data_IF_263891844998
#
_entry.id   IF_263891844998
#
_cell.length_a   1.000
_cell.length_b   1.000
_cell.length_c   1.000
_cell.angle_alpha   90.00
_cell.angle_beta   90.00
_cell.angle_gamma   90.00
#
_symmetry.space_group_name_H-M   'P 1'
#
loop_
_entity.id
_entity.type
_entity.pdbx_description
1 polymer ?
#
# COMPACT_ATOMS: atom_id res chain seq x y z
N UNK A 1 -7.35 -31.99 18.49
CA UNK A 1 -8.05 -30.80 17.87
C UNK A 1 -7.14 -29.97 18.03
N UNK A 2 -6.63 -29.85 17.26
CA UNK A 2 -4.98 -28.18 17.18
C UNK A 2 -5.75 -27.16 16.18
N UNK A 3 -6.77 -26.45 16.42
CA UNK A 3 -7.18 -25.61 15.17
C UNK A 3 -6.21 -24.91 14.76
N UNK A 4 -6.25 -24.74 13.57
CA UNK A 4 -5.64 -24.02 12.32
C UNK A 4 -5.57 -21.97 13.05
N UNK A 5 -4.76 -22.09 13.35
CA UNK A 5 -4.35 -20.49 12.91
C UNK A 5 -2.92 -19.80 12.41
N UNK A 6 -3.24 -20.44 11.10
CA UNK A 6 -2.20 -19.99 10.28
C UNK A 6 -2.83 -18.66 8.83
N UNK A 7 -4.05 -18.78 9.09
CA UNK A 7 -5.02 -18.53 7.77
C UNK A 7 -5.23 -16.65 7.60
N UNK A 8 -4.74 -15.77 8.91
CA UNK A 8 -5.08 -15.00 9.35
C UNK A 8 -3.50 -13.83 8.89
N UNK A 9 -2.58 -14.76 8.58
CA UNK A 9 -1.38 -13.65 8.54
C UNK A 9 -0.99 -12.78 7.17
N UNK A 10 -1.60 -13.82 6.55
CA UNK A 10 -1.48 -13.16 4.58
C UNK A 10 -1.86 -11.80 4.19
N UNK A 11 -3.37 -11.73 4.32
CA UNK A 11 -4.26 -10.61 4.72
C UNK A 11 -3.78 -9.32 5.66
N UNK A 12 -3.14 -9.50 6.53
CA UNK A 12 -2.57 -8.71 7.33
C UNK A 12 -1.22 -7.83 6.73
N UNK A 13 -0.37 -8.93 5.94
CA UNK A 13 0.83 -8.77 5.32
C UNK A 13 0.83 -7.18 4.43
N UNK A 14 -0.42 -7.23 3.55
CA UNK A 14 -0.35 -6.37 2.50
C UNK A 14 -1.49 -4.87 3.57
N UNK A 15 -2.19 -5.09 4.76
CA UNK A 15 -2.06 -3.95 5.40
C UNK A 15 -0.69 -3.43 6.49
N UNK A 16 0.02 -4.12 6.89
CA UNK A 16 1.32 -3.84 7.18
C UNK A 16 2.17 -3.60 6.24
N UNK A 17 2.33 -3.56 4.95
CA UNK A 17 3.00 -2.41 4.06
C UNK A 17 2.52 -0.98 4.28
N UNK A 18 1.29 -1.41 4.33
CA UNK A 18 0.92 0.18 4.11
C UNK A 18 1.52 0.77 6.20
N UNK A 19 0.99 0.34 6.86
CA UNK A 19 1.62 0.24 8.52
C UNK A 19 3.10 0.88 8.80
N UNK A 20 3.57 0.00 8.18
CA UNK A 20 5.18 0.01 7.99
C UNK A 20 5.38 1.44 7.97
N UNK A 21 5.51 2.10 6.60
CA UNK A 21 5.39 3.19 5.97
C UNK A 21 4.97 4.25 6.53
N UNK A 22 3.78 4.15 7.40
CA UNK A 22 3.66 5.07 8.41
C UNK A 22 4.39 5.37 9.70
N UNK A 23 4.71 3.88 10.35
CA UNK A 23 5.43 4.04 11.79
C UNK A 23 7.18 4.62 11.15
N UNK A 24 7.23 4.32 10.39
CA UNK A 24 8.47 5.03 10.03
C UNK A 24 8.39 6.72 10.13
N UNK A 25 7.43 6.97 9.51
CA UNK A 25 6.84 8.62 9.49
C UNK A 25 6.70 9.42 10.77
N UNK A 26 6.48 8.64 11.90
CA UNK A 26 5.98 9.41 13.17
C UNK A 26 7.11 8.91 14.69
N UNK A 27 8.33 8.39 13.99
CA UNK A 27 9.34 8.33 14.91
C UNK A 27 10.55 9.37 14.21
N UNK A 28 10.44 10.76 14.73
CA UNK A 28 12.04 11.55 13.93
C UNK A 28 13.00 10.92 14.93
N UNK A 29 14.22 10.89 13.64
CA UNK A 29 15.51 10.36 14.88
C UNK A 29 15.61 10.96 15.97
N UNK A 30 16.52 10.74 17.26
CA UNK A 30 16.91 11.59 17.97
C UNK A 30 17.81 12.33 17.54
N UNK A 31 18.04 13.40 16.81
CA UNK A 31 18.70 14.48 16.59
C UNK A 31 19.03 15.10 18.07
N UNK A 32 20.21 15.00 18.91
CA UNK A 32 20.99 15.95 19.11
C UNK A 32 21.25 16.94 18.73
N UNK A 33 20.87 18.02 18.74
CA UNK A 33 21.09 19.09 18.60
C UNK A 33 21.91 20.02 19.93
N UNK A 34 22.78 20.50 19.64
CA UNK A 34 24.00 20.76 21.13
C UNK A 34 24.15 22.38 19.78
N UNK A 35 23.36 23.22 20.81
CA UNK A 35 23.17 24.86 19.83
C UNK A 35 24.80 24.79 20.76
N UNK A 36 25.84 24.82 19.75
CA UNK A 36 26.77 26.05 19.42
C UNK A 36 26.78 27.45 18.74
N UNK A 37 27.25 28.37 19.41
CA UNK A 37 27.05 29.63 19.26
C UNK A 37 28.16 29.55 17.46
N UNK A 38 28.19 30.27 16.93
CA UNK A 38 28.91 31.36 16.34
C UNK A 38 28.35 32.24 15.56
N UNK A 39 28.36 33.53 15.64
CA UNK A 39 28.36 34.45 15.11
C UNK A 39 29.68 34.84 14.52
N UNK A 40 29.30 35.49 12.88
CA UNK A 40 30.39 36.61 12.19
C UNK A 40 30.36 36.21 11.43
N UNK A 41 30.01 36.70 10.02
CA UNK A 41 30.80 37.69 9.26
C UNK A 41 30.81 37.19 7.42
N UNK A 42 30.71 38.04 7.01
CA UNK A 42 30.56 38.67 5.16
C UNK A 42 30.54 37.82 4.50
N UNK A 43 29.90 37.76 3.45
CA UNK A 43 30.34 37.86 1.65
C UNK A 43 29.56 38.51 1.12
N UNK A 44 30.79 39.24 0.61
CA UNK A 44 30.04 40.50 -0.46
C UNK A 44 29.80 40.27 -1.61
N UNK A 45 28.70 41.01 -2.15
CA UNK A 45 27.78 41.17 -3.32
C UNK A 45 29.32 41.59 -4.49
N UNK A 46 28.67 40.14 -5.79
CA UNK A 46 29.45 40.88 -6.80
C UNK A 46 28.32 40.38 -8.11
N UNK A 47 27.96 41.58 -8.69
CA UNK A 47 27.12 41.42 -9.97
C UNK A 47 28.41 40.85 -11.11
N UNK A 48 27.95 40.07 -12.08
CA UNK A 48 28.13 40.36 -13.64
C UNK A 48 26.91 39.65 -14.59
N UNK A 49 27.32 39.91 -15.95
CA UNK A 49 25.80 40.10 -16.56
C UNK A 49 26.08 39.23 -17.60
N UNK A 50 24.93 39.06 -18.52
CA UNK A 50 24.42 38.24 -19.64
C UNK A 50 25.19 37.99 -20.58
N UNK A 51 25.55 36.92 -21.49
CA UNK A 51 25.84 37.18 -23.48
C UNK A 51 24.90 35.97 -23.33
N UNK A 52 24.13 36.36 -24.80
CA UNK A 52 23.73 34.77 -25.27
C UNK A 52 24.63 34.10 -26.28
N UNK A 53 24.15 32.81 -26.63
CA UNK A 53 25.04 32.00 -27.59
C UNK A 53 23.92 31.18 -28.42
N UNK A 54 23.94 30.42 -28.80
CA UNK A 54 23.78 30.93 -30.45
C UNK A 54 23.14 29.99 -31.27
N UNK A 55 21.97 30.23 -32.46
CA UNK A 55 21.40 29.08 -33.26
C UNK A 55 22.80 28.51 -34.13
N UNK A 56 22.54 27.12 -34.19
CA UNK A 56 23.64 26.07 -35.32
C UNK A 56 22.22 24.65 -35.76
N UNK A 57 22.54 24.30 -37.11
CA UNK A 57 21.76 23.23 -37.04
C UNK A 57 23.01 22.19 -37.74
N UNK A 58 21.93 20.78 -37.62
CA UNK A 58 22.02 19.73 -38.83
C UNK A 58 22.40 18.36 -38.51
N UNK A 59 21.67 17.16 -38.87
CA UNK A 59 22.16 15.84 -39.42
C UNK A 59 23.55 15.31 -38.38
N UNK A 60 22.77 13.92 -38.05
CA UNK A 60 23.20 13.01 -39.04
C UNK A 60 22.08 11.81 -38.75
N UNK A 61 22.06 11.47 -39.61
CA UNK A 61 21.43 9.72 -40.04
C UNK A 61 22.02 9.07 -40.09
N UNK A 62 22.35 8.31 -39.13
CA UNK A 62 22.73 6.72 -38.72
C UNK A 62 21.66 5.75 -39.05
N UNK A 63 21.75 5.21 -40.12
CA UNK A 63 21.12 4.02 -40.70
C UNK A 63 22.37 3.04 -40.10
N UNK A 64 21.86 1.84 -39.13
CA UNK A 64 23.20 0.91 -38.68
C UNK A 64 21.83 -0.54 -38.72
N UNK A 65 21.63 -0.87 -39.84
CA UNK A 65 21.50 -2.40 -39.91
C UNK A 65 21.73 -3.20 -38.37
N UNK A 66 20.73 -3.70 -37.90
CA UNK A 66 20.84 -5.20 -37.08
C UNK A 66 19.82 -5.80 -36.82
N UNK A 67 20.22 -6.74 -36.74
CA UNK A 67 19.63 -8.17 -37.03
C UNK A 67 18.46 -8.18 -36.28
N UNK A 68 17.18 -9.51 -37.53
CA UNK A 68 16.14 -9.81 -36.58
C UNK A 68 16.33 -11.28 -35.40
N UNK A 69 16.02 -10.02 -34.54
CA UNK A 69 16.40 -11.25 -33.36
C UNK A 69 15.34 -12.69 -32.94
N UNK A 70 16.01 -13.77 -32.91
CA UNK A 70 15.39 -15.00 -33.24
C UNK A 70 14.00 -14.65 -31.78
N UNK A 71 12.69 -14.72 -32.67
CA UNK A 71 11.74 -14.63 -31.82
C UNK A 71 11.40 -16.02 -30.98
N UNK A 72 12.04 -15.63 -30.17
CA UNK A 72 12.14 -17.13 -29.31
C UNK A 72 11.04 -16.77 -28.21
N UNK A 73 10.01 -17.05 -29.00
CA UNK A 73 8.48 -17.30 -28.32
C UNK A 73 8.20 -18.30 -27.19
N UNK A 74 9.23 -17.98 -26.33
CA UNK A 74 8.38 -18.65 -24.94
C UNK A 74 7.42 -18.01 -24.45
N UNK A 75 6.48 -18.61 -25.08
CA UNK A 75 5.33 -18.90 -24.36
C UNK A 75 5.41 -19.66 -22.76
N UNK A 76 6.14 -18.83 -21.78
CA UNK A 76 6.10 -19.35 -20.54
C UNK A 76 4.69 -19.81 -20.77
N UNK A 77 4.85 -21.42 -20.58
CA UNK A 77 3.39 -22.25 -20.99
C UNK A 77 2.72 -21.93 -19.78
N UNK A 78 1.76 -21.59 -19.94
CA UNK A 78 0.64 -22.06 -18.91
C UNK A 78 -0.04 -23.44 -19.13
N UNK A 79 1.05 -23.91 -18.28
CA UNK A 79 0.74 -25.50 -18.33
C UNK A 79 -0.90 -25.75 -18.05
N UNK A 80 -1.14 -26.54 -19.17
CA UNK A 80 -2.71 -26.99 -19.39
C UNK A 80 -2.68 -28.09 -18.29
N UNK A 81 -3.29 -27.84 -17.21
CA UNK A 81 -3.45 -28.62 -15.93
C UNK A 81 -4.07 -29.89 -17.12
N UNK A 82 -3.33 -30.95 -16.83
CA UNK A 82 -3.68 -32.27 -17.43
C UNK A 82 -4.94 -32.64 -16.70
N UNK A 83 -5.97 -33.11 -17.16
CA UNK A 83 -7.26 -33.73 -16.58
C UNK A 83 -6.50 -35.19 -16.46
N UNK A 84 -5.77 -35.11 -15.12
CA UNK A 84 -5.23 -36.18 -14.60
C UNK A 84 -6.09 -36.77 -14.00
N UNK A 85 -6.75 -38.19 -14.32
CA UNK A 85 -8.25 -38.80 -13.66
C UNK A 85 -7.65 -39.47 -12.40
N UNK A 86 -6.48 -38.93 -11.47
CA UNK A 86 -6.65 -39.04 -10.00
C UNK A 86 -6.29 -37.78 -9.32
N UNK A 87 -7.24 -37.03 -9.70
CA UNK A 87 -7.46 -35.92 -9.09
C UNK A 87 -8.87 -35.97 -7.42
N UNK A 88 -9.46 -37.02 -8.18
CA UNK A 88 -10.83 -37.24 -7.12
C UNK A 88 -10.39 -38.24 -6.40
N UNK A 89 -9.27 -38.54 -5.81
CA UNK A 89 -8.69 -39.51 -4.88
C UNK A 89 -7.79 -38.76 -4.09
N UNK A 90 -7.42 -37.29 -4.04
CA UNK A 90 -6.78 -36.65 -3.14
C UNK A 90 -7.96 -35.67 -2.48
N UNK A 91 -7.56 -35.57 -1.27
CA UNK A 91 -8.18 -35.15 0.01
C UNK A 91 -8.19 -33.77 -0.39
N UNK A 92 -7.97 -33.19 -1.53
CA UNK A 92 -8.42 -31.74 -1.97
C UNK A 92 -8.55 -31.62 -3.36
N UNK A 93 -9.22 -32.05 -4.43
CA UNK A 93 -9.32 -31.69 -5.61
C UNK A 93 -9.00 -30.23 -5.70
N UNK A 94 -8.51 -29.91 -6.96
CA UNK A 94 -8.21 -28.55 -7.64
C UNK A 94 -9.26 -27.50 -7.12
N UNK A 95 -10.65 -28.05 -7.81
CA UNK A 95 -12.00 -27.49 -7.76
C UNK A 95 -11.96 -26.60 -6.74
N UNK A 96 -12.05 -27.11 -5.51
CA UNK A 96 -11.91 -26.84 -4.30
C UNK A 96 -10.94 -26.08 -3.83
N UNK A 97 -9.90 -26.45 -3.69
CA UNK A 97 -8.81 -25.34 -4.01
C UNK A 97 -8.78 -23.94 -4.35
N UNK A 98 -9.19 -24.42 -5.97
CA UNK A 98 -9.40 -22.85 -6.53
C UNK A 98 -10.36 -21.55 -6.17
N UNK A 99 -11.48 -22.59 -5.28
CA UNK A 99 -12.92 -21.78 -4.60
C UNK A 99 -12.14 -20.87 -3.64
N UNK A 100 -11.53 -21.97 -2.38
CA UNK A 100 -10.87 -20.91 -1.44
C UNK A 100 -10.19 -20.29 -1.75
N UNK A 101 -8.93 -20.42 -2.33
CA UNK A 101 -8.02 -19.24 -2.96
C UNK A 101 -8.59 -18.32 -3.36
N UNK A 102 -10.00 -18.35 -4.39
CA UNK A 102 -10.18 -16.74 -4.90
C UNK A 102 -10.78 -16.45 -3.49
N UNK A 103 -11.43 -16.71 -2.82
CA UNK A 103 -11.77 -16.16 -1.13
C UNK A 103 -10.79 -16.04 -0.56
N UNK A 104 -9.62 -16.12 -0.78
CA UNK A 104 -8.30 -15.56 0.23
C UNK A 104 -8.06 -14.64 -0.40
N UNK A 105 -8.02 -14.95 -1.83
CA UNK A 105 -7.37 -13.39 -2.17
C UNK A 105 -8.30 -12.43 -1.84
N UNK A 106 -9.35 -12.29 -2.64
CA UNK A 106 -10.28 -11.58 -2.55
C UNK A 106 -10.34 -10.21 -1.29
N UNK A 107 -10.34 -9.34 -0.79
CA UNK A 107 -10.55 -8.41 0.05
C UNK A 107 -11.43 -8.28 0.78
N UNK A 108 -11.90 -9.25 1.56
CA UNK A 108 -12.85 -9.26 2.76
C UNK A 108 -13.62 -8.42 2.82
N UNK A 109 -14.77 -8.08 3.48
CA UNK A 109 -15.33 -6.62 3.57
C UNK A 109 -15.26 -6.22 5.03
N UNK A 110 -14.72 -7.26 5.83
CA UNK A 110 -14.07 -7.09 7.19
C UNK A 110 -12.27 -6.36 6.87
N UNK A 111 -11.87 -6.45 5.87
CA UNK A 111 -10.46 -6.54 5.75
C UNK A 111 -10.74 -5.29 5.30
N UNK A 112 -11.62 -4.91 4.30
CA UNK A 112 -11.65 -3.24 3.71
C UNK A 112 -12.32 -2.45 4.85
N UNK A 113 -13.55 -2.21 5.73
CA UNK A 113 -13.66 -1.85 6.60
C UNK A 113 -12.16 -0.99 7.57
N UNK A 114 -11.40 -2.40 8.03
CA UNK A 114 -10.36 -2.12 9.03
C UNK A 114 -9.71 -1.18 7.66
N UNK A 115 -9.25 -1.54 6.88
CA UNK A 115 -8.32 -0.65 6.11
C UNK A 115 -9.12 0.68 6.12
N UNK A 116 -10.07 0.98 5.82
CA UNK A 116 -10.92 2.35 5.62
C UNK A 116 -10.33 3.06 7.33
N UNK A 117 -11.18 2.24 8.13
CA UNK A 117 -10.43 2.93 9.42
C UNK A 117 -8.75 3.48 9.44
N UNK A 118 -8.49 2.34 9.38
CA UNK A 118 -6.81 2.99 9.45
C UNK A 118 -6.08 4.16 8.08
N UNK A 119 -6.50 4.37 7.66
CA UNK A 119 -6.61 5.60 6.68
C UNK A 119 -7.02 6.79 7.15
N UNK A 120 -8.41 7.05 7.55
CA UNK A 120 -9.25 7.79 8.57
C UNK A 120 -8.63 8.43 9.64
N UNK A 121 -7.68 7.46 10.47
CA UNK A 121 -7.39 7.61 11.99
C UNK A 121 -7.49 8.66 12.84
N UNK A 122 -8.74 8.92 13.03
CA UNK A 122 -9.46 10.05 13.73
C UNK A 122 -10.81 9.46 14.24
N UNK A 123 -10.94 9.76 15.71
CA UNK A 123 -12.11 9.56 16.71
C UNK A 123 -13.46 10.22 15.49
N UNK A 124 -14.47 9.67 15.22
CA UNK A 124 -15.62 10.39 14.49
C UNK A 124 -16.37 9.81 15.12
N UNK A 125 -17.63 10.22 16.27
CA UNK A 125 -18.03 11.31 16.67
C UNK A 125 -17.08 11.75 17.52
N UNK A 126 -16.61 13.06 18.03
CA UNK A 126 -15.57 13.34 19.45
C UNK A 126 -16.50 12.93 20.73
N UNK A 127 -15.69 12.30 21.53
CA UNK A 127 -16.63 12.29 23.15
C UNK A 127 -15.46 12.98 23.91
N UNK A 128 -16.16 13.49 25.01
CA UNK A 128 -14.99 13.98 26.16
C UNK A 128 -14.04 12.75 26.36
N UNK A 129 -14.42 11.93 26.57
CA UNK A 129 -13.19 10.75 26.65
C UNK A 129 -12.41 10.48 25.43
N UNK A 130 -12.98 10.41 24.19
CA UNK A 130 -11.83 10.34 23.62
C UNK A 130 -11.13 11.35 22.87
N UNK A 131 -11.51 12.43 22.79
CA UNK A 131 -11.14 14.04 22.89
C UNK A 131 -9.92 14.08 24.47
N UNK A 132 -10.09 14.13 25.13
CA UNK A 132 -9.03 14.04 25.90
C UNK A 132 -7.46 12.86 25.74
N UNK A 133 -8.09 12.12 25.26
CA UNK A 133 -7.12 10.57 25.14
C UNK A 133 -6.44 11.64 23.71
N UNK A 134 -6.95 11.83 22.76
CA UNK A 134 -6.24 12.36 21.29
C UNK A 134 -5.76 13.65 21.64
N UNK A 135 -6.26 14.87 22.12
CA UNK A 135 -5.56 16.13 22.34
C UNK A 135 -4.94 16.48 23.61
N UNK A 136 -4.90 15.09 24.56
CA UNK A 136 -4.38 15.52 26.26
C UNK A 136 -4.57 16.45 26.77
N UNK A 137 -5.90 17.17 26.86
CA UNK A 137 -6.64 17.92 27.14
C UNK A 137 -8.58 17.71 27.26
N UNK A 138 -9.02 18.05 28.19
CA UNK A 138 -10.41 18.29 27.97
C UNK A 138 -10.75 19.02 27.84
N UNK A 139 -12.30 19.03 26.50
CA UNK A 139 -12.72 19.83 26.56
C UNK A 139 -14.17 20.15 26.64
N UNK A 140 -14.80 21.32 26.94
CA UNK A 140 -16.11 21.20 27.09
C UNK A 140 -16.88 20.85 25.81
N UNK A 141 -18.11 20.94 25.94
CA UNK A 141 -19.06 20.38 24.74
C UNK A 141 -19.32 21.26 23.33
N UNK A 142 -19.13 22.17 24.17
CA UNK A 142 -19.28 23.66 23.03
C UNK A 142 -18.01 23.13 21.79
N UNK A 143 -16.63 23.03 22.76
CA UNK A 143 -15.08 23.24 21.99
C UNK A 143 -15.44 21.84 21.32
N UNK A 144 -15.88 20.65 21.82
CA UNK A 144 -15.89 19.47 21.26
C UNK A 144 -17.13 19.41 19.64
N UNK A 145 -17.69 20.41 19.60
CA UNK A 145 -18.94 20.85 18.91
C UNK A 145 -18.25 20.98 17.39
N UNK A 146 -17.17 22.38 18.34
CA UNK A 146 -16.54 23.48 17.48
C UNK A 146 -15.49 22.60 16.76
N UNK A 147 -14.89 21.29 17.48
CA UNK A 147 -13.52 20.71 16.80
C UNK A 147 -14.16 19.56 15.75
N UNK A 148 -15.40 18.93 16.15
CA UNK A 148 -16.09 18.36 14.78
C UNK A 148 -16.60 18.75 13.41
N UNK A 149 -16.78 20.47 14.15
CA UNK A 149 -17.13 21.28 12.64
C UNK A 149 -15.98 21.43 11.58
N UNK A 150 -14.71 21.57 12.16
CA UNK A 150 -13.47 21.69 11.53
C UNK A 150 -13.31 19.93 11.01
N UNK A 151 -13.26 19.43 11.61
CA UNK A 151 -12.56 17.88 11.15
C UNK A 151 -13.21 17.07 10.22
N UNK A 152 -15.09 17.36 10.36
CA UNK A 152 -15.69 16.81 9.46
C UNK A 152 -15.63 16.71 7.84
N UNK A 153 -15.32 18.20 7.61
CA UNK A 153 -14.81 18.00 5.67
C UNK A 153 -13.54 17.20 5.63
N UNK A 154 -12.92 16.93 5.96
CA UNK A 154 -11.62 16.15 6.06
C UNK A 154 -11.51 14.80 6.22
N UNK A 155 -12.52 14.19 7.28
CA UNK A 155 -13.09 13.57 7.36
C UNK A 155 -13.87 12.55 5.94
N UNK A 156 -14.46 13.26 5.65
CA UNK A 156 -15.21 12.79 4.36
C UNK A 156 -14.56 12.74 3.65
N UNK A 157 -13.67 14.06 3.12
CA UNK A 157 -12.51 13.25 2.09
C UNK A 157 -11.59 12.52 2.26
N UNK A 158 -10.97 11.42 3.72
CA UNK A 158 -10.32 10.21 3.93
C UNK A 158 -11.15 9.61 3.54
N UNK A 159 -12.64 9.52 4.07
CA UNK A 159 -13.85 8.01 3.68
C UNK A 159 -13.66 8.04 2.26
N UNK A 160 -13.93 9.22 1.12
CA UNK A 160 -13.79 9.01 0.05
C UNK A 160 -12.83 8.62 -0.95
N UNK A 161 -11.67 8.74 -0.37
CA UNK A 161 -10.08 8.20 -0.66
C UNK A 161 -10.00 6.45 -0.03
N UNK A 162 -10.43 6.56 1.08
CA UNK A 162 -10.06 5.11 1.11
C UNK A 162 -11.20 4.38 0.87
N UNK A 163 -12.21 4.82 0.69
CA UNK A 163 -13.36 3.86 -0.83
C UNK A 163 -12.73 3.45 -1.97
N UNK A 164 -12.21 4.96 -2.53
CA UNK A 164 -11.02 4.56 -3.91
C UNK A 164 -10.18 3.96 -4.16
N UNK A 165 -9.74 3.71 -2.26
CA UNK A 165 -8.10 2.73 -1.95
C UNK A 165 -8.80 1.62 -1.75
N UNK A 166 -9.33 1.14 -1.62
CA UNK A 166 -10.23 -0.49 -1.14
C UNK A 166 -10.91 -0.42 -2.91
N UNK A 167 -11.40 0.29 -3.56
CA UNK A 167 -11.56 -0.32 -4.85
C UNK A 167 -10.41 -0.99 -5.57
N UNK A 168 -9.50 0.07 -6.06
CA UNK A 168 -8.64 -0.13 -6.65
C UNK A 168 -7.80 -1.56 -6.08
N UNK A 169 -7.30 -1.59 -4.68
CA UNK A 169 -7.08 -3.02 -4.49
C UNK A 169 -7.56 -4.15 -4.78
N UNK A 170 -9.07 -3.83 -5.06
CA UNK A 170 -10.22 -4.79 -5.24
C UNK A 170 -10.12 -5.48 -6.89
N UNK A 171 -10.21 -4.62 -7.94
CA UNK A 171 -10.08 -4.29 -8.69
C UNK A 171 -8.50 -4.93 -9.44
N UNK A 172 -7.20 -4.13 -8.53
CA UNK A 172 -6.46 -5.11 -9.29
C UNK A 172 -6.34 -6.57 -8.80
N UNK A 173 -7.24 -7.55 -7.48
CA UNK A 173 -7.06 -8.83 -7.18
C UNK A 173 -7.53 -9.50 -8.40
N UNK A 174 -8.93 -9.03 -8.53
CA UNK A 174 -9.65 -9.40 -9.47
C UNK A 174 -9.05 -9.51 -11.14
N UNK A 175 -8.77 -8.22 -11.24
CA UNK A 175 -7.47 -8.70 -12.59
C UNK A 175 -6.61 -9.87 -12.52
N UNK A 176 -5.88 -9.97 -11.44
CA UNK A 176 -4.89 -10.62 -10.90
C UNK A 176 -5.89 -12.54 -11.16
N UNK A 177 -6.85 -12.47 -10.81
CA UNK A 177 -7.37 -13.64 -10.80
C UNK A 177 -7.95 -14.27 -11.74
N UNK A 178 -8.51 -13.12 -13.00
CA UNK A 178 -9.11 -12.95 -13.95
C UNK A 178 -8.21 -13.75 -15.40
N UNK A 179 -6.73 -12.95 -15.03
CA UNK A 179 -5.26 -13.38 -15.98
C UNK A 179 -4.81 -14.66 -15.30
N UNK A 180 -5.29 -15.04 -14.30
CA UNK A 180 -4.71 -16.20 -13.63
C UNK A 180 -3.29 -15.83 -13.36
N UNK A 181 -2.94 -14.64 -13.34
CA UNK A 181 -1.68 -14.47 -12.38
C UNK A 181 -1.30 -14.90 -11.04
N UNK A 182 -1.23 -16.11 -11.11
CA UNK A 182 -0.79 -17.17 -9.99
C UNK A 182 -0.14 -18.67 -10.58
N UNK A 183 0.66 -18.77 -9.55
CA UNK A 183 1.89 -20.24 -9.99
C UNK A 183 1.08 -20.98 -9.25
N UNK A 184 0.42 -22.58 -9.61
CA UNK A 184 0.37 -23.74 -8.76
C UNK A 184 1.76 -24.76 -9.21
N UNK A 185 1.42 -25.17 -7.99
CA UNK A 185 2.39 -26.44 -7.44
C UNK A 185 1.68 -27.73 -6.56
N UNK A 186 1.49 -28.65 -8.01
CA UNK A 186 0.98 -29.54 -7.19
C UNK A 186 1.91 -30.19 -5.96
N UNK A 187 2.02 -30.29 -4.92
CA UNK A 187 3.39 -30.77 -4.13
C UNK A 187 2.80 -32.01 -3.82
N UNK A 188 4.12 -33.31 -4.24
CA UNK A 188 3.86 -34.41 -3.29
C UNK A 188 4.41 -34.11 -1.59
N UNK A 189 4.07 -34.17 -0.83
CA UNK A 189 3.95 -33.73 0.95
C UNK A 189 5.70 -33.71 1.00
N UNK A 190 6.26 -32.63 0.69
CA UNK A 190 7.69 -32.49 0.87
C UNK A 190 7.36 -31.28 2.10
N UNK A 191 8.01 -31.81 3.57
CA UNK A 191 7.54 -30.42 4.69
C UNK A 191 8.94 -29.66 4.53
N UNK A 192 8.41 -28.60 4.88
CA UNK A 192 9.27 -27.50 5.84
C UNK A 192 10.16 -26.76 5.00
N UNK A 193 10.20 -26.28 3.61
CA UNK A 193 10.58 -25.30 2.48
C UNK A 193 10.24 -23.46 2.84
N UNK A 194 10.70 -23.56 4.06
CA UNK A 194 10.64 -22.07 4.60
C UNK A 194 11.10 -21.15 2.78
N UNK A 195 9.73 -20.41 2.55
CA UNK A 195 9.46 -19.92 1.31
C UNK A 195 10.23 -18.34 1.35
N UNK A 196 11.31 -18.13 0.70
CA UNK A 196 11.79 -17.06 1.21
C UNK A 196 10.83 -15.76 0.97
N UNK A 197 10.57 -15.19 2.17
CA UNK A 197 9.35 -13.94 2.02
C UNK A 197 10.06 -13.04 0.93
N UNK A 198 9.79 -12.59 -0.05
CA UNK A 198 9.95 -11.97 -1.08
C UNK A 198 8.83 -10.61 -1.16
N UNK A 199 9.31 -9.05 -1.60
CA UNK A 199 8.41 -7.97 -1.48
C UNK A 199 7.24 -8.89 -2.35
N UNK A 200 5.56 -8.66 -1.92
CA UNK A 200 5.01 -8.75 -2.85
C UNK A 200 4.32 -10.30 -2.86
N UNK A 201 5.38 -10.79 -2.67
CA UNK A 201 5.01 -12.53 -2.65
C UNK A 201 3.75 -12.95 -1.81
N UNK A 202 2.75 -13.66 -2.29
CA UNK A 202 1.54 -13.86 -1.09
C UNK A 202 1.73 -15.55 -1.74
N UNK A 203 1.75 -16.63 -0.90
CA UNK A 203 2.01 -18.02 -0.56
C UNK A 203 0.64 -18.72 0.09
N UNK A 204 0.01 -19.41 -0.11
CA UNK A 204 -1.30 -20.06 -0.28
C UNK A 204 -1.03 -21.73 -0.14
N UNK A 205 -1.06 -22.38 1.01
CA UNK A 205 -0.82 -23.90 1.45
C UNK A 205 -2.12 -24.38 2.02
N UNK A 206 -2.74 -25.23 0.52
CA UNK A 206 -3.53 -26.37 0.90
C UNK A 206 -3.26 -28.19 0.77
N UNK A 207 -3.71 -28.52 1.66
CA UNK A 207 -3.04 -30.15 1.32
C UNK A 207 -2.84 -30.60 -0.12
N UNK A 208 -1.94 -30.60 -0.50
CA UNK A 208 -1.50 -31.62 -1.54
C UNK A 208 -0.43 -29.84 -2.70
N UNK A 209 -1.36 -28.58 -2.44
CA UNK A 209 -1.72 -27.49 -3.51
C UNK A 209 -0.51 -26.81 -2.71
N UNK A 210 0.37 -26.01 -3.37
CA UNK A 210 0.64 -24.96 -3.01
C UNK A 210 0.49 -23.55 -4.20
N UNK A 211 -0.20 -21.97 -3.86
CA UNK A 211 -0.61 -21.45 -4.93
C UNK A 211 0.50 -20.50 -4.52
N UNK A 212 0.74 -19.35 -5.34
CA UNK A 212 1.67 -18.73 -5.05
C UNK A 212 1.34 -17.27 -6.46
N UNK A 213 1.45 -15.91 -5.59
CA UNK A 213 1.04 -14.84 -6.72
C UNK A 213 1.76 -13.64 -6.08
N UNK A 214 2.23 -13.09 -7.09
CA UNK A 214 2.92 -11.18 -6.57
C UNK A 214 2.08 -10.45 -6.89
N UNK A 215 1.74 -9.27 -5.78
CA UNK A 215 0.80 -8.01 -6.20
C UNK A 215 2.14 -7.29 -5.85
N UNK A 216 2.31 -6.55 -6.77
CA UNK A 216 3.34 -5.12 -6.38
C UNK A 216 2.69 -3.53 -6.17
N UNK A 217 3.45 -3.09 -5.68
CA UNK A 217 3.22 -1.35 -5.43
C UNK A 217 2.58 -0.91 -6.42
N UNK A 218 3.22 -1.00 -7.96
CA UNK A 218 3.21 -0.93 -9.23
C UNK A 218 1.85 -1.21 -9.74
N UNK A 219 1.43 -1.78 -9.24
CA UNK A 219 -0.10 -2.51 -9.94
C UNK A 219 -1.39 -1.75 -9.45
N UNK A 220 -0.85 -0.90 -8.72
CA UNK A 220 -2.04 0.07 -8.35
C UNK A 220 -1.32 1.42 -8.35
N UNK A 221 -1.42 1.99 -9.75
CA UNK A 221 -1.01 3.14 -10.32
C UNK A 221 -1.44 4.76 -9.37
N UNK A 222 -2.72 4.24 -8.78
CA UNK A 222 -3.28 5.49 -7.84
C UNK A 222 -3.11 5.61 -6.69
N UNK A 223 -2.54 3.93 -6.03
CA UNK A 223 -2.13 4.26 -4.59
C UNK A 223 -1.31 5.08 -4.21
N UNK A 224 -0.31 5.77 -4.91
CA UNK A 224 0.78 6.32 -4.57
C UNK A 224 -0.02 8.19 -4.77
N UNK A 225 -0.93 8.14 -5.02
CA UNK A 225 -1.31 9.72 -5.23
C UNK A 225 -2.54 10.03 -4.00
N UNK A 226 -2.97 8.72 -3.71
CA UNK A 226 -3.80 8.42 -2.50
C UNK A 226 -2.91 8.81 -1.13
N UNK A 227 -2.07 8.12 -1.17
CA UNK A 227 -0.98 8.30 -0.05
C UNK A 227 -0.74 9.68 0.24
N UNK A 228 -0.13 10.14 -0.55
CA UNK A 228 0.18 12.03 -0.74
C UNK A 228 -1.27 12.64 -0.72
N UNK A 229 -2.80 12.44 -1.32
CA UNK A 229 -3.39 12.97 -0.65
C UNK A 229 -4.08 13.03 0.70
N UNK A 230 -3.87 11.45 1.28
CA UNK A 230 -3.74 11.63 2.90
C UNK A 230 -2.92 11.76 3.40
N UNK A 231 -1.88 12.34 3.30
CA UNK A 231 -1.05 12.76 4.26
C UNK A 231 -1.29 13.97 3.61
N UNK A 232 -1.05 14.92 3.32
CA UNK A 232 -1.41 15.63 3.13
C UNK A 232 -2.93 17.14 4.04
N UNK A 233 -4.29 15.91 3.68
CA UNK A 233 -5.21 15.74 4.39
C UNK A 233 -5.53 15.44 6.03
N UNK A 234 -4.57 14.80 6.33
CA UNK A 234 -4.10 14.32 7.91
C UNK A 234 -3.54 15.42 8.45
N UNK A 235 -2.45 16.45 7.99
CA UNK A 235 -1.59 17.10 7.99
C UNK A 235 -2.60 18.73 8.04
N UNK A 236 -3.94 19.40 7.05
CA UNK A 236 -4.46 20.18 6.94
C UNK A 236 -5.33 20.23 8.27
N UNK A 237 -6.05 18.69 8.37
CA UNK A 237 -6.80 18.49 9.12
C UNK A 237 -6.05 18.99 10.73
N UNK A 238 -4.98 18.24 11.33
CA UNK A 238 -4.02 18.92 12.41
C UNK A 238 -3.75 20.22 12.76
N UNK A 239 -3.33 20.41 11.84
CA UNK A 239 -3.10 22.11 11.28
C UNK A 239 -4.26 23.04 11.78
N UNK A 240 -5.69 22.90 11.39
CA UNK A 240 -6.95 23.38 11.68
C UNK A 240 -7.15 23.15 13.27
N UNK A 241 -7.40 21.86 13.29
CA UNK A 241 -7.49 21.23 14.40
C UNK A 241 -6.46 22.06 15.66
N UNK A 242 -5.30 22.76 15.58
CA UNK A 242 -4.60 23.52 16.33
C UNK A 242 -4.92 24.95 16.12
N UNK A 243 -5.49 25.67 15.05
CA UNK A 243 -5.61 26.80 15.16
C UNK A 243 -7.10 26.75 15.32
N UNK A 244 -7.88 26.31 16.02
CA UNK A 244 -9.15 26.23 16.58
C UNK A 244 -8.92 26.22 17.99
N UNK A 245 -8.24 25.07 18.12
CA UNK A 245 -7.33 25.00 19.90
C UNK A 245 -6.78 26.34 20.60
N UNK A 246 -6.45 27.20 19.61
CA UNK A 246 -5.83 28.42 19.87
C UNK A 246 -6.42 29.28 19.93
N UNK A 247 -8.05 29.12 19.83
CA UNK A 247 -9.10 29.92 20.14
C UNK A 247 -9.77 29.86 21.20
N UNK A 248 -9.54 28.54 21.80
CA UNK A 248 -9.99 28.30 22.91
C UNK A 248 -9.78 28.34 24.08
#
# INVERSE_FOLDING_TARGET
MRENRRGLCASLALVLLASTALWFLTRGAPGTTTIENSASERSTQVDTPLAPVSVGPARSSVDELREPMPSGNEQAGVGQLRDDPMDDARPWAWSRVEARLKEDIMLSDAAAEQLRKSLIDWPSPLTPENSAMHLNRSLSQAEIQQLEAVVLPFNRQLEAIADSYVAEIRGAQERLWAEQRYEVESRAITEGVDAPSEPGLSVHEYPGWRVSYRLTRDEFPKIRDFDERIKQLKWERLSNVQAAMRGF
#
